data_IF_233863071084
#
_entry.id   IF_233863071084
#
_cell.length_a   1.000
_cell.length_b   1.000
_cell.length_c   1.000
_cell.angle_alpha   90.00
_cell.angle_beta   90.00
_cell.angle_gamma   90.00
#
_symmetry.space_group_name_H-M   'P 1'
#
loop_
_entity.id
_entity.type
_entity.pdbx_description
1 polymer ?
#
# COMPACT_ATOMS: atom_id res chain seq x y z
N UNK A 1 34.28 -43.23 -14.81
CA UNK A 1 33.48 -43.07 -14.46
C UNK A 1 33.71 -42.42 -12.69
N UNK A 2 34.27 -43.54 -11.88
CA UNK A 2 34.54 -43.16 -10.65
C UNK A 2 36.11 -42.16 -10.90
N UNK A 3 36.74 -42.19 -11.68
CA UNK A 3 38.00 -41.26 -11.64
C UNK A 3 38.28 -40.16 -11.85
N UNK A 4 37.00 -39.96 -12.68
CA UNK A 4 36.56 -38.39 -13.55
C UNK A 4 35.95 -37.96 -12.01
N UNK A 5 35.13 -38.34 -11.15
CA UNK A 5 34.44 -38.11 -9.60
C UNK A 5 35.46 -37.53 -8.76
N UNK A 6 36.53 -39.21 -8.78
CA UNK A 6 37.47 -38.51 -7.86
C UNK A 6 38.63 -37.18 -8.26
N UNK A 7 39.01 -36.73 -9.61
CA UNK A 7 39.28 -35.29 -9.63
C UNK A 7 38.82 -34.29 -9.68
N UNK A 8 37.25 -34.62 -9.72
CA UNK A 8 36.88 -33.07 -9.04
C UNK A 8 36.45 -33.31 -7.82
N UNK A 9 36.38 -34.13 -6.81
CA UNK A 9 36.38 -34.15 -5.80
C UNK A 9 38.15 -33.91 -5.05
N UNK A 10 38.96 -34.10 -5.53
CA UNK A 10 40.18 -33.58 -5.09
C UNK A 10 40.44 -32.17 -5.82
N UNK A 11 39.54 -31.70 -6.23
CA UNK A 11 40.03 -29.99 -6.54
C UNK A 11 38.84 -29.38 -5.28
N UNK A 12 38.51 -30.07 -4.63
CA UNK A 12 37.85 -29.04 -3.20
C UNK A 12 39.41 -29.28 -2.15
N UNK A 13 40.48 -30.14 -2.44
CA UNK A 13 41.59 -30.19 -1.14
C UNK A 13 42.61 -29.08 -2.09
N UNK A 14 42.20 -28.52 -3.19
CA UNK A 14 43.67 -27.72 -3.95
C UNK A 14 43.20 -26.34 -3.22
N UNK A 15 44.35 -25.62 -2.90
CA UNK A 15 44.16 -24.70 -2.31
C UNK A 15 45.10 -23.38 -3.17
N UNK A 16 44.20 -22.47 -4.02
CA UNK A 16 44.80 -21.31 -4.71
C UNK A 16 44.46 -19.82 -4.26
N UNK A 17 46.00 -19.46 -4.70
CA UNK A 17 46.13 -17.81 -3.63
C UNK A 17 46.26 -16.87 -5.18
N UNK A 18 45.38 -15.97 -4.76
CA UNK A 18 45.07 -14.92 -6.01
C UNK A 18 46.16 -13.98 -6.10
N UNK A 19 47.27 -13.73 -6.85
CA UNK A 19 48.50 -13.26 -7.33
C UNK A 19 48.58 -11.83 -6.88
N UNK A 20 46.44 -10.98 -7.04
CA UNK A 20 46.71 -9.70 -6.98
C UNK A 20 46.26 -9.22 -5.39
N UNK A 21 45.40 -9.96 -4.93
CA UNK A 21 44.79 -10.00 -3.55
C UNK A 21 44.88 -10.63 -2.47
N UNK A 22 45.81 -11.81 -2.89
CA UNK A 22 46.48 -12.81 -1.72
C UNK A 22 45.41 -13.38 -1.29
N UNK A 23 44.00 -13.26 -1.88
CA UNK A 23 42.61 -14.03 -1.05
C UNK A 23 42.91 -16.04 -1.62
N UNK A 24 42.75 -16.39 -0.65
CA UNK A 24 42.94 -17.97 -0.15
C UNK A 24 41.30 -18.25 -1.08
N UNK A 25 41.55 -19.49 -2.52
CA UNK A 25 40.23 -20.17 -2.40
C UNK A 25 40.24 -21.45 -3.05
N UNK A 26 39.41 -22.23 -3.23
CA UNK A 26 39.42 -23.50 -3.91
C UNK A 26 39.40 -23.81 -4.93
N UNK A 27 40.24 -24.26 -5.75
CA UNK A 27 40.26 -24.55 -7.03
C UNK A 27 39.12 -25.07 -7.69
N UNK A 28 38.37 -25.67 -6.65
CA UNK A 28 36.72 -26.20 -7.18
C UNK A 28 35.67 -24.90 -7.44
N UNK A 29 36.33 -23.84 -6.61
CA UNK A 29 35.10 -22.33 -6.59
C UNK A 29 35.94 -21.70 -7.61
N UNK A 30 36.88 -22.00 -8.19
CA UNK A 30 37.41 -20.93 -9.77
C UNK A 30 36.50 -21.18 -10.36
N UNK A 31 35.92 -20.26 -11.35
CA UNK A 31 35.54 -20.25 -12.16
C UNK A 31 36.58 -19.90 -13.70
N UNK A 32 36.73 -21.38 -14.17
CA UNK A 32 37.72 -21.30 -15.42
C UNK A 32 37.29 -20.49 -16.33
N UNK A 33 38.06 -19.34 -16.52
CA UNK A 33 37.38 -18.47 -17.61
C UNK A 33 38.67 -18.95 -19.19
N UNK A 34 38.10 -19.02 -20.23
CA UNK A 34 39.62 -19.26 -21.43
C UNK A 34 39.31 -17.63 -22.18
N UNK A 35 40.38 -17.18 -22.91
CA UNK A 35 40.34 -16.45 -23.61
C UNK A 35 39.48 -16.62 -25.09
N UNK A 36 39.60 -18.25 -25.00
CA UNK A 36 38.84 -18.76 -26.80
C UNK A 36 37.74 -18.97 -26.71
N UNK A 37 36.91 -18.22 -27.71
CA UNK A 37 35.41 -18.18 -28.23
C UNK A 37 35.09 -19.60 -28.27
N UNK A 38 34.46 -20.03 -27.17
CA UNK A 38 33.65 -21.29 -27.17
C UNK A 38 32.84 -21.08 -28.84
N UNK A 39 32.54 -22.59 -28.91
CA UNK A 39 31.78 -22.87 -29.96
C UNK A 39 30.19 -22.96 -29.37
N UNK A 40 29.06 -22.43 -29.69
CA UNK A 40 28.12 -21.78 -28.88
C UNK A 40 27.23 -23.11 -28.70
N UNK A 41 26.47 -23.15 -27.50
CA UNK A 41 25.84 -24.75 -27.46
C UNK A 41 24.38 -23.96 -27.35
N UNK A 42 23.49 -25.03 -27.85
CA UNK A 42 22.08 -24.66 -27.09
C UNK A 42 21.63 -24.54 -25.58
N UNK A 43 22.62 -24.48 -24.53
CA UNK A 43 22.39 -24.04 -23.38
C UNK A 43 22.39 -22.58 -23.24
N UNK A 44 23.42 -21.86 -24.59
CA UNK A 44 23.53 -20.89 -24.59
C UNK A 44 22.36 -19.65 -25.20
N UNK A 45 21.36 -20.52 -25.67
CA UNK A 45 20.45 -20.28 -26.41
C UNK A 45 19.13 -20.21 -25.54
N UNK A 46 19.36 -20.99 -25.02
CA UNK A 46 18.17 -21.54 -23.61
C UNK A 46 18.23 -20.40 -22.57
N UNK A 47 19.63 -19.76 -22.25
CA UNK A 47 19.87 -18.95 -21.18
C UNK A 47 19.49 -17.24 -21.82
N UNK A 48 19.60 -17.33 -23.01
CA UNK A 48 19.16 -15.91 -23.75
C UNK A 48 17.48 -15.48 -23.33
N UNK A 49 17.51 -16.74 -23.68
CA UNK A 49 15.54 -16.78 -24.30
C UNK A 49 15.06 -16.64 -22.38
N UNK A 50 15.29 -17.45 -21.45
CA UNK A 50 14.90 -16.82 -20.37
C UNK A 50 15.40 -15.94 -19.58
N UNK A 51 16.58 -14.87 -19.88
CA UNK A 51 16.35 -13.87 -20.26
C UNK A 51 15.89 -12.46 -20.60
N UNK A 52 15.52 -13.24 -21.94
CA UNK A 52 14.56 -12.26 -22.80
C UNK A 52 13.42 -12.15 -21.81
N UNK A 53 12.93 -13.11 -21.40
CA UNK A 53 11.48 -13.44 -21.32
C UNK A 53 11.25 -12.60 -19.56
N UNK A 54 12.49 -12.99 -18.82
CA UNK A 54 12.63 -12.09 -17.72
C UNK A 54 12.23 -10.58 -17.89
N UNK A 55 13.03 -10.05 -19.14
CA UNK A 55 12.82 -8.37 -19.68
C UNK A 55 11.34 -8.35 -19.68
N UNK A 56 10.88 -9.23 -20.57
CA UNK A 56 9.41 -8.82 -20.97
C UNK A 56 8.54 -9.40 -19.88
N UNK A 57 8.69 -9.81 -18.95
CA UNK A 57 7.98 -9.74 -17.51
C UNK A 57 7.85 -8.35 -17.11
N UNK A 58 9.43 -7.74 -16.78
CA UNK A 58 9.51 -6.92 -16.19
C UNK A 58 8.87 -5.46 -16.64
N UNK A 59 9.14 -5.51 -17.91
CA UNK A 59 8.05 -4.62 -18.68
C UNK A 59 6.50 -4.75 -18.61
N UNK A 60 6.24 -5.82 -18.99
CA UNK A 60 4.46 -6.16 -18.69
C UNK A 60 3.96 -5.73 -16.86
N UNK A 61 4.65 -5.95 -15.91
CA UNK A 61 4.76 -5.62 -14.71
C UNK A 61 4.85 -4.52 -14.15
N UNK A 62 6.07 -3.74 -14.64
CA UNK A 62 6.06 -2.06 -14.71
C UNK A 62 4.84 -1.53 -15.41
N UNK A 63 4.27 -2.13 -16.60
CA UNK A 63 3.06 -1.23 -17.43
C UNK A 63 2.01 -1.49 -16.91
N UNK A 64 1.67 -2.82 -15.96
CA UNK A 64 0.65 -3.06 -15.34
C UNK A 64 0.29 -1.80 -13.84
N UNK A 65 1.57 -1.79 -13.50
CA UNK A 65 1.52 -0.95 -12.79
C UNK A 65 1.42 0.63 -12.75
N UNK A 66 1.93 1.02 -13.84
CA UNK A 66 1.78 2.20 -14.16
C UNK A 66 0.08 2.26 -14.72
N UNK A 67 -0.51 1.52 -15.24
CA UNK A 67 -1.82 1.43 -15.39
C UNK A 67 -3.00 1.53 -14.19
N UNK A 68 -2.60 0.69 -12.53
CA UNK A 68 -3.11 0.81 -11.60
C UNK A 68 -2.99 2.22 -10.85
N UNK A 69 -2.09 2.70 -11.23
CA UNK A 69 -1.81 4.30 -10.42
C UNK A 69 -2.14 4.71 -11.26
N UNK A 70 -2.61 5.08 -12.16
CA UNK A 70 -3.60 6.09 -13.24
C UNK A 70 -4.60 5.98 -12.92
N UNK A 71 -4.92 4.50 -12.36
CA UNK A 71 -6.30 4.58 -12.51
C UNK A 71 -6.99 5.21 -10.90
N UNK A 72 -6.54 4.53 -10.11
CA UNK A 72 -6.11 5.58 -8.18
C UNK A 72 -5.93 6.51 -8.36
N UNK A 73 -5.32 7.17 -9.11
CA UNK A 73 -5.16 8.95 -9.48
C UNK A 73 -6.73 9.94 -10.00
N UNK A 74 -7.01 9.02 -11.33
CA UNK A 74 -8.31 8.91 -11.86
C UNK A 74 -9.67 8.92 -10.78
N UNK A 75 -9.35 8.16 -10.14
CA UNK A 75 -10.64 7.40 -9.16
C UNK A 75 -10.22 8.80 -7.74
N UNK A 76 -9.34 9.33 -7.25
CA UNK A 76 -9.00 9.68 -6.14
C UNK A 76 -9.17 12.03 -6.74
N UNK A 77 -9.29 11.79 -7.95
CA UNK A 77 -9.35 13.01 -9.00
C UNK A 77 -10.82 12.90 -8.75
N UNK A 78 -11.74 12.34 -9.33
CA UNK A 78 -13.35 11.84 -9.32
C UNK A 78 -14.03 12.23 -7.87
N UNK A 79 -13.86 11.23 -6.76
CA UNK A 79 -13.88 11.49 -5.38
C UNK A 79 -14.74 12.56 -5.15
N UNK A 80 -13.67 13.59 -4.91
CA UNK A 80 -14.41 14.80 -4.94
C UNK A 80 -15.47 15.90 -5.52
N UNK A 81 -15.58 15.35 -6.69
CA UNK A 81 -16.58 15.34 -7.90
C UNK A 81 -18.21 15.03 -7.40
N UNK A 82 -17.94 13.53 -7.27
CA UNK A 82 -18.95 12.41 -7.00
C UNK A 82 -19.49 12.79 -5.00
N UNK A 83 -18.69 13.20 -4.12
CA UNK A 83 -19.01 13.49 -2.87
C UNK A 83 -19.77 15.04 -3.22
N UNK A 84 -19.26 16.01 -3.82
CA UNK A 84 -20.19 17.68 -4.08
C UNK A 84 -21.29 17.13 -4.89
N UNK A 85 -22.02 16.48 -5.39
CA UNK A 85 -22.82 15.99 -6.42
C UNK A 85 -23.65 15.45 -5.42
N UNK A 86 -23.60 14.62 -4.51
CA UNK A 86 -24.18 13.46 -3.77
C UNK A 86 -24.74 14.49 -2.50
N UNK A 87 -24.19 15.40 -2.19
CA UNK A 87 -24.24 16.75 -1.30
C UNK A 87 -25.14 17.95 -1.49
N UNK A 88 -26.34 18.26 -0.80
CA UNK A 88 -26.79 19.14 -1.13
C UNK A 88 -26.32 20.89 -1.21
N UNK A 89 -26.11 21.44 -2.17
CA UNK A 89 -26.00 23.08 -2.63
C UNK A 89 -25.75 23.90 -1.20
N UNK A 90 -26.15 23.77 -0.22
CA UNK A 90 -25.55 24.23 1.32
C UNK A 90 -24.90 23.99 2.02
N UNK A 91 -24.76 22.59 1.99
CA UNK A 91 -23.16 21.62 2.67
C UNK A 91 -22.23 22.08 1.84
N UNK A 92 -22.21 21.92 0.12
CA UNK A 92 -21.25 22.27 -0.34
C UNK A 92 -20.48 23.58 -0.61
N UNK A 93 -21.69 24.90 0.05
CA UNK A 93 -21.32 25.72 0.48
C UNK A 93 -19.95 26.11 1.41
N UNK A 94 -19.93 25.32 2.52
CA UNK A 94 -19.25 25.18 3.40
C UNK A 94 -17.79 25.39 3.33
N UNK A 95 -17.33 24.83 2.45
CA UNK A 95 -16.18 24.74 1.86
C UNK A 95 -15.07 23.22 2.65
N UNK A 96 -15.64 22.68 2.97
CA UNK A 96 -15.05 21.71 3.78
C UNK A 96 -14.43 20.81 2.56
N UNK A 97 -13.36 20.03 3.28
CA UNK A 97 -12.99 19.00 1.84
C UNK A 97 -13.64 18.15 1.85
N UNK A 98 -13.91 17.85 1.07
CA UNK A 98 -14.85 16.28 0.78
C UNK A 98 -14.58 14.87 1.60
N UNK A 99 -13.26 15.25 1.91
CA UNK A 99 -12.65 13.48 2.15
C UNK A 99 -13.12 13.83 3.86
N UNK A 100 -12.93 14.87 4.49
CA UNK A 100 -13.28 15.28 5.84
C UNK A 100 -14.68 14.93 6.27
N UNK A 101 -15.88 14.98 4.92
CA UNK A 101 -16.90 14.70 5.36
C UNK A 101 -17.69 13.30 5.56
N UNK A 102 -18.01 12.95 7.05
CA UNK A 102 -18.32 11.31 6.91
C UNK A 102 -20.06 11.17 7.18
N UNK A 103 -20.29 10.34 6.71
CA UNK A 103 -21.91 9.68 6.57
C UNK A 103 -22.01 9.36 8.10
N UNK A 104 -23.49 9.71 8.57
CA UNK A 104 -23.55 9.04 10.51
C UNK A 104 -24.87 8.69 9.89
N UNK A 105 -25.71 8.76 8.89
CA UNK A 105 -27.06 8.90 8.79
C UNK A 105 -28.41 9.83 9.48
N UNK A 106 -28.45 9.14 10.85
CA UNK A 106 -29.35 9.52 11.78
C UNK A 106 -28.70 9.75 13.24
N UNK A 107 -29.20 10.33 13.87
CA UNK A 107 -29.85 11.09 13.61
C UNK A 107 -29.71 12.53 13.09
N UNK A 108 -27.95 12.76 12.79
CA UNK A 108 -27.49 13.71 12.18
C UNK A 108 -26.99 13.00 10.74
N UNK A 109 -26.98 13.79 9.42
CA UNK A 109 -26.72 12.96 8.43
C UNK A 109 -25.10 12.85 8.58
N UNK A 110 -23.94 13.89 8.77
CA UNK A 110 -22.91 14.05 8.57
C UNK A 110 -22.21 14.22 9.14
N UNK A 111 -20.81 14.06 10.22
CA UNK A 111 -19.72 14.42 11.22
C UNK A 111 -18.72 14.93 9.86
N UNK A 112 -17.99 16.03 10.32
CA UNK A 112 -16.97 16.86 9.26
C UNK A 112 -15.96 16.86 10.57
N UNK A 113 -14.61 15.59 9.74
CA UNK A 113 -13.63 16.05 11.01
C UNK A 113 -12.35 17.15 10.19
N UNK A 114 -12.74 18.18 10.52
CA UNK A 114 -12.13 19.51 9.21
C UNK A 114 -10.29 19.36 9.85
N UNK A 115 -9.95 19.05 8.69
CA UNK A 115 -8.66 18.60 8.55
C UNK A 115 -8.23 17.56 8.50
N UNK A 116 -9.01 16.37 8.83
CA UNK A 116 -8.22 15.13 8.78
C UNK A 116 -7.56 14.61 7.54
N UNK A 117 -8.34 14.94 6.44
CA UNK A 117 -7.43 14.65 5.19
C UNK A 117 -5.58 15.10 4.93
N UNK A 118 -5.69 16.81 6.27
CA UNK A 118 -4.17 16.99 6.28
C UNK A 118 -3.33 16.50 7.49
N UNK A 119 -3.94 15.56 8.14
CA UNK A 119 -3.79 14.66 9.11
C UNK A 119 -3.67 15.34 10.71
N UNK A 120 -4.24 16.66 11.09
CA UNK A 120 -4.79 17.05 12.25
C UNK A 120 -5.96 17.39 12.22
N UNK A 121 -6.39 17.31 13.18
CA UNK A 121 -8.06 17.35 13.19
C UNK A 121 -8.61 18.83 13.67
N UNK A 122 -8.82 19.95 13.35
CA UNK A 122 -9.17 21.04 14.00
C UNK A 122 -10.22 21.27 15.13
N UNK A 123 -11.32 20.22 13.89
CA UNK A 123 -12.92 20.46 14.78
C UNK A 123 -13.61 19.33 14.38
N UNK A 124 -14.71 18.99 15.35
CA UNK A 124 -15.27 18.31 14.96
C UNK A 124 -16.52 18.58 14.48
N UNK A 125 -17.57 19.03 13.25
CA UNK A 125 -18.73 19.61 13.10
C UNK A 125 -19.94 18.35 12.94
N UNK A 126 -20.75 18.34 13.37
CA UNK A 126 -21.79 17.87 13.27
C UNK A 126 -22.92 18.66 12.05
N UNK A 127 -23.16 18.24 10.87
CA UNK A 127 -24.15 18.60 10.16
C UNK A 127 -25.29 17.44 9.62
N UNK A 128 -26.19 18.61 9.73
CA UNK A 128 -27.76 17.70 9.14
C UNK A 128 -28.56 18.58 8.14
N UNK A 129 -28.63 17.87 7.29
CA UNK A 129 -29.84 19.20 6.63
C UNK A 129 -30.92 19.08 7.12
N UNK A 130 -31.82 20.40 6.87
CA UNK A 130 -33.17 20.61 7.60
C UNK A 130 -34.47 19.78 7.24
N UNK A 131 -34.39 18.92 8.50
CA UNK A 131 -35.83 18.53 8.38
C UNK A 131 -37.08 18.74 9.74
N UNK A 132 -37.88 18.96 9.03
CA UNK A 132 -39.29 19.59 9.61
C UNK A 132 -39.63 18.43 11.21
N UNK A 133 -39.18 16.91 10.75
CA UNK A 133 -39.40 15.69 12.10
C UNK A 133 -38.90 15.61 12.55
N UNK A 134 -37.44 16.15 12.76
CA UNK A 134 -36.66 16.07 13.75
C UNK A 134 -36.28 16.95 14.24
N UNK A 135 -36.42 18.58 13.59
CA UNK A 135 -36.31 19.26 14.13
C UNK A 135 -36.15 19.53 16.08
N UNK A 136 -37.27 18.81 16.95
CA UNK A 136 -36.85 18.92 17.90
C UNK A 136 -35.40 17.78 18.76
N UNK A 137 -35.16 16.97 18.03
CA UNK A 137 -34.10 16.49 18.40
C UNK A 137 -32.83 16.54 17.42
N UNK A 138 -32.72 17.22 17.20
CA UNK A 138 -31.74 18.27 16.39
C UNK A 138 -31.10 19.25 17.09
N UNK A 139 -32.52 19.86 17.59
CA UNK A 139 -32.68 20.83 19.26
C UNK A 139 -31.96 20.13 19.84
N UNK A 140 -32.19 19.45 20.53
CA UNK A 140 -31.95 18.90 21.79
C UNK A 140 -30.89 18.09 21.52
N UNK A 141 -29.98 18.11 20.47
CA UNK A 141 -28.45 17.25 19.83
C UNK A 141 -27.27 18.60 20.33
N UNK A 142 -28.06 19.69 19.62
CA UNK A 142 -27.60 20.73 19.57
C UNK A 142 -27.63 21.94 20.85
N UNK A 143 -28.18 21.25 21.93
CA UNK A 143 -27.60 22.15 22.92
C UNK A 143 -27.22 20.90 24.41
N UNK A 144 -27.18 19.69 23.94
CA UNK A 144 -25.94 18.86 24.71
C UNK A 144 -24.74 19.00 24.37
N UNK A 145 -24.33 19.33 22.73
CA UNK A 145 -23.55 19.94 22.57
C UNK A 145 -22.95 21.01 23.32
N UNK A 146 -23.68 22.18 23.22
CA UNK A 146 -23.69 23.56 23.43
C UNK A 146 -23.33 23.26 25.08
N UNK A 147 -23.76 22.78 25.48
CA UNK A 147 -23.90 22.25 27.18
C UNK A 147 -22.28 21.69 27.51
N UNK A 148 -21.53 20.83 26.35
CA UNK A 148 -20.36 20.15 26.32
C UNK A 148 -20.69 18.82 27.45
N UNK A 149 -22.28 18.01 26.71
CA UNK A 149 -22.39 17.15 27.42
C UNK A 149 -22.26 16.28 26.36
N UNK A 150 -20.83 15.35 25.93
CA UNK A 150 -20.05 14.87 25.38
C UNK A 150 -18.95 14.17 25.80
N UNK A 151 -18.85 12.83 25.16
CA UNK A 151 -17.83 11.92 26.00
C UNK A 151 -16.99 11.12 24.76
N UNK A 152 -15.59 10.75 25.07
CA UNK A 152 -15.10 10.11 24.35
C UNK A 152 -14.79 9.07 24.98
N UNK A 153 -15.27 7.35 24.49
CA UNK A 153 -15.30 6.03 24.63
C UNK A 153 -14.29 5.25 24.12
N UNK A 154 -13.49 4.27 23.92
CA UNK A 154 -12.98 3.21 23.18
C UNK A 154 -13.72 2.04 23.47
N UNK A 155 -14.60 1.54 22.43
CA UNK A 155 -14.85 0.50 22.55
C UNK A 155 -14.20 -0.94 21.78
N UNK A 156 -13.97 -2.25 22.53
CA UNK A 156 -13.12 -2.95 21.64
C UNK A 156 -14.24 -4.08 21.56
N UNK A 157 -13.99 -4.29 20.08
CA UNK A 157 -14.89 -5.79 19.94
C UNK A 157 -13.43 -7.21 19.58
N UNK A 158 -13.71 -7.89 20.48
CA UNK A 158 -12.99 -9.47 20.44
C UNK A 158 -13.46 -10.56 19.00
N UNK A 159 -12.67 -10.95 18.44
CA UNK A 159 -13.30 -11.43 17.44
C UNK A 159 -14.60 -12.47 17.64
N UNK A 160 -14.54 -12.87 18.80
CA UNK A 160 -15.17 -13.71 19.72
C UNK A 160 -16.47 -13.17 20.20
N UNK A 161 -16.71 -11.92 20.04
CA UNK A 161 -17.80 -10.82 19.69
C UNK A 161 -18.31 -10.29 21.32
N UNK A 162 -16.61 -10.19 21.98
CA UNK A 162 -16.89 -9.74 23.90
C UNK A 162 -16.52 -8.54 23.42
N UNK A 163 -17.64 -7.42 23.92
CA UNK A 163 -17.31 -6.07 24.05
C UNK A 163 -17.33 -5.33 25.20
N UNK A 164 -16.03 -4.40 25.03
CA UNK A 164 -15.25 -4.23 26.38
C UNK A 164 -15.43 -2.66 26.17
N UNK A 165 -15.58 -1.58 26.84
CA UNK A 165 -15.63 -0.25 26.77
C UNK A 165 -13.83 -0.30 27.79
N UNK A 166 -13.39 0.70 27.25
CA UNK A 166 -12.22 1.26 27.60
C UNK A 166 -12.69 2.70 28.55
N UNK A 167 -12.72 2.59 29.79
CA UNK A 167 -12.68 4.30 30.72
C UNK A 167 -11.75 5.13 30.14
#
# INVERSE_FOLDING_TARGET
MSEILSTFTNFKNILCICPECNNISRLSELHLSSNKKTKKTWLDDFESRVRDLGELESEHDSKANEIREKAIQRGREQVPKMINASLSGAITKLKYDPYDIKPINHPIDYVVYDGMNGGEINNVVFLHEKNSNLAELHKSIRETVKKKEYDWKVARISKEGKFEIED
#
